data_IF_821861026964
#
_entry.id   IF_821861026964
#
_cell.length_a   1.000
_cell.length_b   1.000
_cell.length_c   1.000
_cell.angle_alpha   90.00
_cell.angle_beta   90.00
_cell.angle_gamma   90.00
#
_symmetry.space_group_name_H-M   'P 1'
#
loop_
_entity.id
_entity.type
_entity.pdbx_description
1 polymer ?
#
# COMPACT_ATOMS: atom_id res chain seq x y z
N UNK A 1 -8.12 -14.12 8.73
CA UNK A 1 -9.07 -13.16 8.59
C UNK A 1 -8.43 -12.31 7.31
N UNK A 2 -9.79 -12.25 6.46
CA UNK A 2 -10.10 -11.59 5.29
C UNK A 2 -9.73 -10.05 5.76
N UNK A 3 -8.85 -10.05 4.07
CA UNK A 3 -8.46 -8.32 4.07
C UNK A 3 -9.50 -7.77 3.67
N UNK A 4 -9.59 -6.05 4.29
CA UNK A 4 -10.70 -5.22 3.83
C UNK A 4 -9.91 -3.86 3.52
N UNK A 5 -10.67 -3.10 3.06
CA UNK A 5 -10.05 -1.58 3.00
C UNK A 5 -10.00 -0.90 4.46
N UNK A 6 -11.00 -1.11 5.24
CA UNK A 6 -11.27 -0.81 6.53
C UNK A 6 -9.55 -0.93 7.45
N UNK A 7 -8.91 -2.10 7.07
CA UNK A 7 -7.89 -2.54 7.61
C UNK A 7 -6.63 -1.92 7.10
N UNK A 8 -7.01 -0.76 6.39
CA UNK A 8 -6.21 0.44 6.20
C UNK A 8 -5.52 1.46 6.92
N UNK A 9 -6.54 1.19 8.51
CA UNK A 9 -6.47 1.74 9.87
C UNK A 9 -4.76 1.58 10.36
N UNK A 10 -5.00 0.45 9.98
CA UNK A 10 -3.47 -0.13 10.77
C UNK A 10 -2.26 -0.36 9.71
N UNK A 11 -2.54 -0.12 8.46
CA UNK A 11 -1.42 -0.30 7.88
C UNK A 11 -0.05 0.88 8.38
N UNK A 12 0.98 0.54 8.54
CA UNK A 12 2.12 1.56 8.93
C UNK A 12 2.68 2.32 7.74
N UNK A 13 2.23 3.52 7.53
CA UNK A 13 2.30 4.31 6.69
C UNK A 13 4.04 5.25 7.57
N UNK A 14 3.63 5.02 8.48
CA UNK A 14 5.10 5.80 8.61
C UNK A 14 6.63 4.87 8.30
N UNK A 15 6.66 3.51 7.76
CA UNK A 15 7.93 3.09 7.76
C UNK A 15 7.44 2.63 5.65
N UNK A 16 6.42 3.11 5.22
CA UNK A 16 5.93 2.52 3.88
C UNK A 16 7.05 3.53 3.16
N UNK A 17 7.40 2.87 1.37
CA UNK A 17 7.63 3.70 0.39
C UNK A 17 5.90 3.99 0.15
N UNK A 18 6.54 5.59 -0.77
CA UNK A 18 5.66 6.10 -1.57
C UNK A 18 5.80 6.15 -2.92
N UNK A 19 5.03 6.16 -3.71
CA UNK A 19 5.30 6.73 -5.31
C UNK A 19 3.99 6.87 -6.20
N UNK A 20 3.89 7.64 -6.94
CA UNK A 20 2.75 8.15 -7.63
C UNK A 20 2.76 7.22 -8.78
N UNK A 21 1.36 6.81 -9.10
CA UNK A 21 0.93 5.50 -10.24
C UNK A 21 0.96 6.22 -11.80
N UNK A 22 2.56 5.66 -12.40
CA UNK A 22 2.80 6.98 -13.62
C UNK A 22 2.19 5.98 -14.87
N UNK A 23 1.77 5.03 -14.52
CA UNK A 23 1.20 3.46 -15.52
C UNK A 23 0.65 4.18 -16.81
N UNK A 24 -0.30 5.02 -15.82
CA UNK A 24 -1.54 5.26 -16.86
C UNK A 24 -1.90 6.58 -16.29
N UNK A 25 -2.86 7.39 -17.23
CA UNK A 25 -3.18 9.12 -17.63
C UNK A 25 -4.79 8.64 -16.79
N UNK A 26 -4.87 8.53 -15.19
CA UNK A 26 -5.91 7.86 -15.16
C UNK A 26 -6.74 9.16 -14.55
N UNK A 27 -6.47 10.40 -14.74
CA UNK A 27 -7.05 12.06 -14.57
C UNK A 27 -7.67 12.32 -13.25
N UNK A 28 -6.62 11.51 -12.35
CA UNK A 28 -6.40 11.87 -10.97
C UNK A 28 -5.16 11.65 -10.33
N UNK A 29 -4.59 12.24 -9.20
CA UNK A 29 -3.06 11.26 -9.23
C UNK A 29 -3.40 10.14 -7.68
N UNK A 30 -2.60 9.07 -8.27
CA UNK A 30 -2.84 7.97 -7.67
C UNK A 30 -1.51 7.71 -6.84
N UNK A 31 -1.49 7.34 -5.59
CA UNK A 31 -0.15 7.21 -4.63
C UNK A 31 -0.73 5.93 -4.44
N UNK A 32 0.93 5.03 -4.54
CA UNK A 32 1.43 3.64 -4.15
C UNK A 32 2.06 3.54 -2.87
N UNK A 33 1.69 2.53 -1.94
CA UNK A 33 2.35 3.03 -0.45
C UNK A 33 3.00 1.19 -0.59
N UNK A 34 3.52 1.28 -0.53
CA UNK A 34 4.36 -0.11 0.25
C UNK A 34 4.61 -0.43 1.42
N UNK A 35 4.07 -0.71 2.15
CA UNK A 35 4.40 -1.01 3.93
C UNK A 35 3.33 -1.92 4.77
N UNK A 36 3.76 -2.57 5.83
CA UNK A 36 3.17 -3.41 6.49
C UNK A 36 2.24 -3.35 7.16
N UNK A 37 0.99 -4.37 7.35
CA UNK A 37 0.06 -4.35 8.10
C UNK A 37 0.29 -5.88 9.16
N UNK A 38 0.04 -6.01 10.53
CA UNK A 38 0.42 -7.11 11.45
C UNK A 38 1.58 -7.90 10.92
N UNK A 39 2.68 -7.22 10.33
CA UNK A 39 4.15 -7.81 9.84
C UNK A 39 3.61 -8.44 8.54
N UNK A 40 2.75 -8.48 7.73
CA UNK A 40 2.87 -9.00 6.07
C UNK A 40 2.45 -7.65 5.65
N UNK A 41 3.72 -7.75 4.30
CA UNK A 41 3.93 -6.35 2.93
C UNK A 41 2.38 -6.70 2.55
N UNK A 42 2.38 -5.09 2.59
CA UNK A 42 1.05 -5.07 1.72
C UNK A 42 1.49 -3.78 0.38
N UNK A 43 0.09 -3.76 -0.76
CA UNK A 43 0.50 -2.84 -1.44
C UNK A 43 -0.64 -2.28 -1.31
N UNK A 44 -0.65 -0.59 -0.73
CA UNK A 44 -2.39 0.47 -1.45
C UNK A 44 -1.67 1.67 -2.17
N UNK A 45 -3.03 1.23 -3.25
CA UNK A 45 -3.28 2.52 -4.04
C UNK A 45 -4.51 3.04 -3.79
N UNK A 46 -4.06 4.09 -3.60
CA UNK A 46 -5.25 5.47 -2.96
C UNK A 46 -5.16 6.88 -3.99
N UNK A 47 -6.02 7.89 -3.62
CA UNK A 47 -6.09 9.11 -3.85
C UNK A 47 -6.24 10.04 -2.53
N UNK A 48 -5.24 10.97 -2.65
CA UNK A 48 -5.91 11.94 -1.30
C UNK A 48 -6.82 12.69 -1.51
N UNK A 49 -7.71 13.22 -0.67
CA UNK A 49 -8.89 13.58 -0.43
C UNK A 49 -8.68 15.14 0.33
N UNK A 50 -9.78 16.10 0.16
CA UNK A 50 -9.01 17.00 1.33
C UNK A 50 -10.02 16.63 3.17
N UNK A 51 -10.47 15.44 2.74
CA UNK A 51 -10.82 14.55 4.29
C UNK A 51 -9.84 13.53 5.00
N UNK A 52 -8.45 12.93 4.23
CA UNK A 52 -7.90 11.89 4.07
C UNK A 52 -8.06 10.91 2.66
N UNK A 53 -8.09 10.10 2.47
CA UNK A 53 -7.77 9.12 1.27
C UNK A 53 -8.98 8.00 1.02
N UNK A 54 -9.20 7.97 -0.44
CA UNK A 54 -9.91 7.08 -1.24
C UNK A 54 -8.85 5.78 -1.16
N UNK A 55 -9.70 4.84 -1.15
CA UNK A 55 -8.94 3.29 -0.96
C UNK A 55 -9.45 3.02 -2.49
N UNK A 56 -8.80 2.87 -3.17
CA UNK A 56 -8.66 2.25 -4.89
C UNK A 56 -8.35 0.67 -4.76
N UNK A 57 -7.32 0.59 -4.18
CA UNK A 57 -7.04 -1.37 -4.09
C UNK A 57 -5.85 -1.68 -2.34
N UNK A 58 -6.28 -2.36 -1.77
CA UNK A 58 -5.53 -2.76 -1.32
C UNK A 58 -5.04 -4.69 -0.91
N UNK A 59 -4.05 -5.20 -0.55
CA UNK A 59 -3.89 -6.39 -1.03
C UNK A 59 -2.18 -6.54 -0.63
N UNK A 60 -1.97 -7.78 -0.32
CA UNK A 60 -0.75 -8.72 0.07
C UNK A 60 0.22 -8.54 -1.12
N UNK A 61 1.47 -7.78 -0.72
CA UNK A 61 2.57 -7.67 -1.53
C UNK A 61 3.47 -9.32 -2.11
N UNK A 62 3.19 -9.52 -3.92
CA UNK A 62 3.56 -10.58 -4.04
C UNK A 62 4.86 -10.79 -3.58
N UNK A 63 6.16 -12.14 -4.00
CA UNK A 63 7.19 -11.98 -3.95
C UNK A 63 8.19 -11.03 -4.99
N UNK A 64 7.61 -11.22 -6.07
CA UNK A 64 8.20 -10.17 -7.14
C UNK A 64 8.41 -8.76 -6.71
N UNK A 65 7.22 -8.07 -6.03
CA UNK A 65 6.78 -6.60 -5.59
C UNK A 65 7.77 -6.83 -4.06
N UNK A 66 7.81 -7.27 -3.15
CA UNK A 66 8.74 -7.22 -2.06
C UNK A 66 10.25 -7.38 -2.50
N UNK A 67 10.53 -8.23 -3.43
CA UNK A 67 12.19 -8.19 -4.13
C UNK A 67 12.15 -6.52 -4.57
N UNK A 68 11.15 -6.08 -5.62
CA UNK A 68 11.50 -5.14 -6.33
C UNK A 68 11.53 -3.66 -5.26
N UNK A 69 10.70 -3.79 -3.84
CA UNK A 69 10.98 -2.39 -3.10
C UNK A 69 12.11 -2.60 -2.03
N UNK A 70 12.67 -3.73 -2.44
CA UNK A 70 13.61 -4.18 -0.84
C UNK A 70 13.29 -4.11 0.40
N UNK A 71 11.94 -4.79 0.07
CA UNK A 71 11.43 -5.48 1.65
C UNK A 71 11.02 -6.65 1.69
N UNK A 72 11.43 -7.28 2.43
CA UNK A 72 10.96 -9.01 3.00
C UNK A 72 9.38 -9.20 3.11
N UNK A 73 8.78 -9.73 2.41
CA UNK A 73 7.47 -10.17 2.63
C UNK A 73 6.41 -9.91 4.14
N UNK A 74 7.04 -10.52 4.71
CA UNK A 74 6.93 -10.58 6.18
C UNK A 74 8.37 -10.56 6.93
N UNK A 75 7.99 -9.42 7.83
CA UNK A 75 9.14 -9.11 9.07
C UNK A 75 8.84 -10.00 10.27
N UNK A 76 10.01 -10.25 11.44
CA UNK A 76 9.66 -10.63 12.19
C UNK A 76 9.24 -9.70 13.33
N UNK A 77 8.49 -10.38 14.75
CA UNK A 77 7.75 -8.98 15.06
C UNK A 77 8.54 -9.32 16.49
#
# INVERSE_FOLDING_TARGET
MFLSFADVVRFDFSTAHFMVDTRHAYGEARHVAVGYLNLRLHVLCFVETMNGIRVISFRRANSREAKRHGKPQTIDG
#
